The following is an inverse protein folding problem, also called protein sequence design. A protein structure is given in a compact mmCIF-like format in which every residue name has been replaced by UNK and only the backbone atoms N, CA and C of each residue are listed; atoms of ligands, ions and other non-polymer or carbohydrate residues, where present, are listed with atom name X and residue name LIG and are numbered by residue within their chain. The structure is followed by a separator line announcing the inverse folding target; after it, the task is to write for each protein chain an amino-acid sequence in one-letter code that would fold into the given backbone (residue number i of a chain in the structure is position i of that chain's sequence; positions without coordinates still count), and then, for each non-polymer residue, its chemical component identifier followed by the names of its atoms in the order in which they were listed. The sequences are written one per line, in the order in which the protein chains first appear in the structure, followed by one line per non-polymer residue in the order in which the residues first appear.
data_IF_467324048803
#
_entry.id   IF_467324048803
#
_cell.length_a   1.000
_cell.length_b   1.000
_cell.length_c   1.000
_cell.angle_alpha   90.00
_cell.angle_beta   90.00
_cell.angle_gamma   90.00
#
_symmetry.space_group_name_H-M   'P 1'
#
loop_
_entity.id
_entity.type
_entity.pdbx_description
1 polymer ?
#
# COMPACT_ATOMS: atom_id res chain seq x y z
N UNK A 1 -16.95 8.02 -7.78
CA UNK A 1 -15.86 7.69 -7.19
C UNK A 1 -14.96 7.97 -6.96
N UNK A 2 -13.95 8.52 -6.49
CA UNK A 2 -12.69 8.60 -6.52
C UNK A 2 -11.99 8.11 -5.57
N UNK A 3 -10.86 7.32 -6.15
CA UNK A 3 -9.75 6.53 -5.39
C UNK A 3 -8.61 6.58 -5.47
N UNK A 4 -7.93 6.98 -4.68
CA UNK A 4 -6.23 7.54 -4.53
C UNK A 4 -5.57 6.57 -3.81
N UNK A 5 -4.52 5.59 -4.40
CA UNK A 5 -4.02 4.80 -4.29
C UNK A 5 -2.47 4.75 -4.43
N UNK A 6 -1.21 4.45 -3.32
CA UNK A 6 0.14 4.58 -3.69
C UNK A 6 1.04 2.97 -3.54
N UNK A 7 1.51 2.36 -4.38
CA UNK A 7 2.37 1.64 -4.57
C UNK A 7 3.57 1.32 -3.34
N UNK A 8 3.71 2.25 -2.64
CA UNK A 8 4.66 2.57 -1.77
C UNK A 8 4.99 1.58 -0.45
N UNK A 9 3.74 1.20 -0.23
CA UNK A 9 3.50 0.62 0.96
C UNK A 9 3.40 -1.10 0.86
N UNK A 10 3.40 -1.69 -0.55
CA UNK A 10 2.78 -2.76 -0.47
C UNK A 10 3.70 -3.38 -1.42
N UNK A 11 4.42 -2.69 -2.23
CA UNK A 11 5.91 -2.76 -2.76
C UNK A 11 7.49 -2.48 -2.35
N UNK A 12 7.69 -0.86 -1.95
CA UNK A 12 8.82 -0.51 -2.04
C UNK A 12 8.66 0.56 -1.70
N UNK A 13 8.37 1.32 -0.52
CA UNK A 13 8.73 3.13 -0.29
C UNK A 13 9.15 3.73 -0.74
N UNK A 14 10.65 3.26 -1.43
CA UNK A 14 11.27 4.19 -2.10
C UNK A 14 10.34 4.60 -3.70
N UNK A 15 9.62 3.41 -4.02
CA UNK A 15 9.33 3.24 -5.54
C UNK A 15 8.42 5.16 -6.35
N UNK A 16 8.12 5.42 -4.94
CA UNK A 16 7.91 6.96 -5.38
C UNK A 16 6.30 6.73 -6.25
N UNK A 17 5.39 5.56 -6.61
CA UNK A 17 4.96 5.80 -7.52
C UNK A 17 3.33 5.03 -6.29
N UNK A 18 2.27 6.14 -7.25
CA UNK A 18 0.36 6.53 -6.58
C UNK A 18 -0.18 5.59 -8.43
N UNK A 19 -1.28 6.18 -7.63
CA UNK A 19 -2.45 6.32 -9.09
C UNK A 19 -3.61 6.79 -8.45
N UNK A 20 -4.39 6.63 -9.26
CA UNK A 20 -5.70 7.68 -9.52
C UNK A 20 -6.77 7.77 -10.33
N UNK A 21 -7.86 6.53 -9.43
CA UNK A 21 -9.06 5.99 -10.17
C UNK A 21 -10.11 7.22 -10.35
N UNK A 22 -10.72 7.09 -11.23
CA UNK A 22 -12.05 8.61 -10.63
C UNK A 22 -12.35 8.86 -12.38
N UNK A 23 -13.87 9.11 -12.70
CA UNK A 23 -14.61 9.72 -13.94
C UNK A 23 -13.51 10.31 -15.16
N UNK A 24 -13.89 10.20 -16.01
CA UNK A 24 -12.57 10.42 -17.56
C UNK A 24 -12.24 11.87 -17.35
N UNK A 25 -13.53 12.79 -17.21
CA UNK A 25 -13.51 14.48 -17.24
C UNK A 25 -12.67 14.42 -16.04
N UNK A 26 -12.08 14.62 -14.76
CA UNK A 26 -11.69 14.73 -13.40
C UNK A 26 -10.00 13.69 -13.57
N UNK A 27 -9.76 12.58 -14.86
CA UNK A 27 -8.53 12.25 -14.98
C UNK A 27 -8.21 13.17 -15.96
N UNK A 28 -8.67 13.52 -16.75
CA UNK A 28 -8.08 14.47 -17.88
C UNK A 28 -7.70 15.97 -17.34
N UNK A 29 -8.71 16.90 -16.08
CA UNK A 29 -8.21 17.99 -15.41
C UNK A 29 -6.85 17.51 -14.81
N UNK A 30 -6.89 16.07 -13.80
CA UNK A 30 -5.96 15.92 -13.09
C UNK A 30 -4.38 15.88 -14.00
N UNK A 31 -4.34 15.09 -14.74
CA UNK A 31 -3.52 14.79 -15.99
C UNK A 31 -3.39 16.56 -16.52
N UNK A 32 -3.55 17.23 -16.64
CA UNK A 32 -3.75 18.95 -16.95
C UNK A 32 -2.73 19.37 -15.88
N UNK A 33 -3.23 19.84 -14.41
CA UNK A 33 -2.73 20.08 -13.37
C UNK A 33 -1.19 19.02 -13.27
N UNK A 34 -1.15 18.07 -13.29
CA UNK A 34 -0.10 17.01 -12.55
C UNK A 34 1.05 18.27 -13.85
N UNK A 35 0.94 18.38 -15.06
CA UNK A 35 1.85 18.92 -15.95
C UNK A 35 2.76 20.27 -15.25
N UNK A 36 2.20 20.93 -14.49
CA UNK A 36 1.99 22.21 -13.42
C UNK A 36 3.83 21.93 -12.60
N UNK A 37 2.90 20.72 -11.72
CA UNK A 37 4.30 20.40 -10.54
C UNK A 37 4.67 19.19 -10.87
N UNK A 38 4.54 18.02 -11.96
CA UNK A 38 5.51 16.76 -11.84
C UNK A 38 5.46 16.53 -13.05
N UNK A 39 6.45 16.74 -14.20
CA UNK A 39 6.64 15.90 -15.67
C UNK A 39 6.19 14.20 -15.44
N UNK A 40 6.98 13.59 -15.07
CA UNK A 40 6.40 12.28 -14.79
C UNK A 40 7.19 11.42 -13.61
N UNK A 41 6.60 10.49 -13.02
CA UNK A 41 7.44 9.67 -12.31
C UNK A 41 8.14 8.87 -12.69
N UNK A 42 9.47 8.93 -12.03
CA UNK A 42 10.16 7.58 -12.57
C UNK A 42 10.06 6.36 -13.54
N UNK A 43 10.34 6.95 -15.12
CA UNK A 43 9.96 5.60 -15.88
C UNK A 43 10.36 4.21 -15.60
N UNK A 44 11.81 4.54 -15.27
CA UNK A 44 12.18 3.42 -14.65
C UNK A 44 11.67 2.42 -13.44
N UNK A 45 11.23 2.95 -12.47
CA UNK A 45 10.69 2.64 -11.71
C UNK A 45 8.83 1.74 -12.24
N UNK A 46 8.20 2.74 -13.17
CA UNK A 46 6.72 2.34 -14.08
C UNK A 46 7.29 1.33 -14.58
N UNK A 47 8.25 1.01 -15.11
CA UNK A 47 8.30 -0.62 -15.99
C UNK A 47 8.80 -1.31 -15.26
N UNK A 48 9.37 -1.22 -13.92
CA UNK A 48 9.98 -2.69 -12.93
C UNK A 48 8.76 -2.47 -12.42
N UNK A 49 7.88 -1.63 -12.28
CA UNK A 49 6.48 -1.89 -11.03
C UNK A 49 5.77 -2.61 -11.87
N UNK A 50 5.38 -2.80 -13.59
CA UNK A 50 4.79 -3.21 -14.55
C UNK A 50 4.98 -4.65 -14.79
N UNK A 51 5.78 -4.60 -14.61
CA UNK A 51 6.88 -5.77 -14.83
C UNK A 51 6.59 -6.94 -13.59
N UNK A 52 6.34 -6.32 -12.07
CA UNK A 52 6.37 -6.80 -11.45
C UNK A 52 4.93 -7.31 -11.23
N UNK A 53 4.08 -6.66 -11.20
CA UNK A 53 2.94 -6.69 -11.15
C UNK A 53 2.13 -7.81 -12.53
N UNK A 54 2.22 -7.59 -13.75
CA UNK A 54 2.06 -8.30 -14.66
C UNK A 54 2.78 -10.11 -14.90
N UNK A 55 3.95 -10.53 -13.63
CA UNK A 55 4.10 -11.50 -13.49
C UNK A 55 3.51 -12.10 -12.47
N UNK A 56 2.61 -11.59 -11.60
CA UNK A 56 2.02 -11.88 -10.63
C UNK A 56 2.74 -11.95 -9.49
N UNK A 57 3.97 -11.34 -9.27
CA UNK A 57 4.63 -10.94 -7.91
C UNK A 57 4.32 -10.73 -6.95
N UNK A 58 3.17 -9.77 -7.38
CA UNK A 58 2.29 -9.05 -6.09
C UNK A 58 1.79 -9.41 -5.53
N UNK A 59 1.05 -11.02 -5.78
CA UNK A 59 -0.16 -11.15 -4.94
C UNK A 59 0.45 -11.97 -4.28
N UNK A 60 1.72 -13.04 -4.86
CA UNK A 60 2.73 -13.70 -3.71
C UNK A 60 2.94 -12.69 -3.11
N UNK A 61 3.85 -11.63 -3.14
CA UNK A 61 4.29 -10.81 -2.13
C UNK A 61 3.28 -10.33 -0.76
N UNK A 62 1.89 -9.42 -1.62
CA UNK A 62 0.79 -9.72 -0.75
C UNK A 62 0.46 -10.64 0.51
N UNK A 63 0.33 -12.02 -0.11
CA UNK A 63 0.04 -12.94 0.35
C UNK A 63 1.37 -13.72 1.63
N UNK A 64 2.72 -13.44 1.66
CA UNK A 64 3.61 -13.65 2.35
C UNK A 64 3.50 -12.27 3.52
N UNK A 65 3.25 -10.63 2.94
CA UNK A 65 3.10 -9.83 3.68
C UNK A 65 2.12 -10.17 5.08
N UNK A 66 0.77 -10.82 3.98
CA UNK A 66 -0.71 -10.99 5.16
C UNK A 66 -0.02 -11.74 6.16
N UNK A 67 0.42 -12.79 5.93
CA UNK A 67 1.10 -14.33 7.18
C UNK A 67 2.29 -13.14 8.04
N UNK A 68 3.28 -12.63 8.00
CA UNK A 68 3.79 -12.13 8.16
C UNK A 68 3.05 -10.71 9.79
N UNK A 69 2.51 -10.33 8.89
CA UNK A 69 1.58 -9.21 9.59
C UNK A 69 0.80 -9.78 10.57
N UNK A 70 0.00 -11.23 10.17
CA UNK A 70 -0.91 -12.19 11.07
C UNK A 70 0.04 -12.64 12.36
N UNK A 71 1.37 -13.11 12.18
CA UNK A 71 2.11 -13.61 12.76
C UNK A 71 2.63 -12.87 13.83
N UNK A 72 3.29 -11.59 13.39
CA UNK A 72 3.29 -10.17 14.70
C UNK A 72 2.21 -9.95 15.27
N UNK A 73 0.79 -9.77 14.61
CA UNK A 73 -0.80 -9.42 15.45
C UNK A 73 -0.33 -10.55 16.47
N UNK A 74 -0.54 -11.59 16.22
CA UNK A 74 -0.61 -12.56 17.66
C UNK A 74 -0.04 -12.46 18.74
N UNK A 75 1.65 -12.12 17.91
CA UNK A 75 2.96 -12.23 18.99
C UNK A 75 2.29 -11.39 20.47
N UNK A 76 2.39 -9.83 19.25
CA UNK A 76 2.09 -8.55 20.33
C UNK A 76 0.18 -8.89 21.30
N UNK A 77 -0.39 -9.35 20.78
CA UNK A 77 -1.91 -9.71 21.39
C UNK A 77 -1.29 -10.46 22.35
N UNK A 78 -1.08 -11.32 22.35
CA UNK A 78 -0.04 -12.55 23.17
C UNK A 78 0.72 -11.31 24.41
N UNK A 79 1.51 -10.57 23.97
CA UNK A 79 2.13 -9.84 24.71
C UNK A 79 1.50 -8.53 25.55
N UNK A 80 0.83 -8.52 25.07
CA UNK A 80 -0.36 -7.27 25.51
C UNK A 80 -1.21 -7.94 26.40
N UNK A 81 -1.85 -8.83 26.37
CA UNK A 81 -2.40 -9.97 27.30
C UNK A 81 -1.90 -9.99 28.70
N UNK A 82 -0.58 -11.04 28.30
CA UNK A 82 0.24 -10.99 29.28
C UNK A 82 0.74 -9.61 30.33
N UNK A 83 1.26 -8.40 29.64
CA UNK A 83 1.74 -7.58 30.65
C UNK A 83 1.02 -6.22 30.72
N UNK A 84 -0.19 -6.23 30.18
CA UNK A 84 -1.14 -5.23 29.62
C UNK A 84 -2.28 -5.57 30.03
N UNK A 85 -2.98 -6.23 30.77
CA UNK A 85 -3.91 -6.53 30.65
C UNK A 85 -5.45 -5.56 30.75
N UNK A 86 -6.58 -5.36 29.82
CA UNK A 86 -7.15 -4.33 29.58
C UNK A 86 -7.18 -3.28 29.56
N UNK A 87 -5.57 -3.02 28.73
CA UNK A 87 -5.14 -1.92 28.41
C UNK A 87 -5.16 -1.57 26.66
N UNK A 88 -5.32 -3.26 25.97
CA UNK A 88 -4.90 -2.86 24.60
C UNK A 88 -6.85 -3.75 24.12
N UNK A 89 -7.33 -3.38 22.89
CA UNK A 89 -8.51 -3.93 22.31
C UNK A 89 -8.07 -4.63 21.10
N UNK A 90 -8.50 -5.77 21.27
CA UNK A 90 -8.29 -6.38 19.61
C UNK A 90 -8.18 -5.82 18.57
N UNK A 91 -7.51 -5.36 17.57
CA UNK A 91 -7.06 -4.83 16.20
C UNK A 91 -7.86 -4.86 15.39
N UNK A 92 -8.69 -4.02 14.88
CA UNK A 92 -9.46 -4.52 13.23
C UNK A 92 -8.56 -4.87 11.90
N UNK A 93 -8.86 -5.59 11.37
CA UNK A 93 -8.25 -6.17 10.58
C UNK A 93 -7.60 -5.10 9.29
N UNK A 94 -6.39 -4.75 9.28
CA UNK A 94 -6.35 -3.94 8.30
C UNK A 94 -5.02 -3.41 8.39
N UNK A 95 -4.31 -2.81 7.78
CA UNK A 95 -3.00 -2.56 8.17
C UNK A 95 -1.58 -3.01 8.38
N UNK A 96 -0.83 -2.13 9.12
CA UNK A 96 0.87 -2.90 9.70
C UNK A 96 1.16 -2.42 11.07
N UNK A 97 0.33 -1.34 11.73
CA UNK A 97 0.27 -1.44 12.87
C UNK A 97 -0.66 -2.11 14.12
N UNK A 98 0.29 -2.51 14.95
CA UNK A 98 -0.97 -3.07 16.12
C UNK A 98 -2.28 -2.34 17.34
#
# INVERSE_FOLDING_TARGET
MIYVGSLSKTLFPGLRLGYLVGPAPLIREARALRRLMLRHAPNNNQRTAALFLALGHHDSLVHKLQKAYRERWKIMGRALADHLPGWSKAPTFGGTSY
#
